data_IF_535942437313
#
_entry.id   IF_535942437313
#
_cell.length_a   1.000
_cell.length_b   1.000
_cell.length_c   1.000
_cell.angle_alpha   90.00
_cell.angle_beta   90.00
_cell.angle_gamma   90.00
#
_symmetry.space_group_name_H-M   'P 1'
#
loop_
_entity.id
_entity.type
_entity.pdbx_description
1 polymer ?
#
# COMPACT_ATOMS: atom_id res chain seq x y z
N UNK A 1 -16.10 -23.25 10.48
CA UNK A 1 -14.63 -24.16 10.90
C UNK A 1 -14.43 -23.63 12.60
N UNK A 2 -14.26 -24.41 12.99
CA UNK A 2 -14.21 -23.86 15.02
C UNK A 2 -12.35 -23.75 14.78
N UNK A 3 -11.63 -24.09 13.87
CA UNK A 3 -10.13 -24.06 14.00
C UNK A 3 -9.22 -24.16 12.82
N UNK A 4 -8.36 -24.27 12.44
CA UNK A 4 -7.49 -24.84 11.44
C UNK A 4 -5.93 -24.59 11.79
N UNK A 5 -5.41 -25.84 11.98
CA UNK A 5 -3.98 -26.79 12.07
C UNK A 5 -3.14 -25.98 10.78
N UNK A 6 -2.11 -25.20 11.44
CA UNK A 6 -1.05 -24.71 10.13
C UNK A 6 -0.09 -25.88 10.16
N UNK A 7 1.26 -25.72 8.97
CA UNK A 7 1.97 -26.55 9.09
C UNK A 7 2.97 -25.91 9.94
N UNK A 8 3.24 -24.73 10.35
CA UNK A 8 4.14 -23.90 11.37
C UNK A 8 3.28 -22.74 11.66
N UNK A 9 4.16 -22.33 12.47
CA UNK A 9 4.05 -20.61 12.66
C UNK A 9 4.88 -19.72 12.24
N UNK A 10 5.02 -18.54 12.70
CA UNK A 10 5.92 -17.90 11.72
C UNK A 10 7.39 -18.64 11.29
N UNK A 11 7.75 -19.66 11.93
CA UNK A 11 9.08 -19.82 11.26
C UNK A 11 8.63 -21.67 11.58
N UNK A 12 9.70 -22.10 10.65
CA UNK A 12 9.25 -23.71 10.37
C UNK A 12 9.43 -24.77 11.78
N UNK A 13 10.31 -24.45 12.60
CA UNK A 13 10.49 -24.78 14.20
C UNK A 13 9.46 -24.56 15.26
N UNK A 14 8.52 -23.32 14.69
CA UNK A 14 7.08 -22.75 15.80
C UNK A 14 6.20 -24.02 15.52
N UNK A 15 6.30 -25.03 16.12
CA UNK A 15 5.17 -26.21 15.63
C UNK A 15 5.01 -26.91 17.85
N UNK A 16 3.18 -27.24 17.71
CA UNK A 16 2.38 -27.08 17.02
C UNK A 16 2.05 -25.25 16.65
N UNK A 17 1.06 -24.97 15.38
CA UNK A 17 0.36 -23.89 15.08
C UNK A 17 -0.66 -24.08 14.10
N UNK A 18 -2.15 -23.20 15.25
CA UNK A 18 -2.97 -23.13 14.44
C UNK A 18 -3.72 -21.71 14.98
N UNK A 19 -4.91 -21.69 13.92
CA UNK A 19 -5.64 -20.72 14.20
C UNK A 19 -7.35 -20.76 14.68
N UNK A 20 -7.85 -20.21 15.71
CA UNK A 20 -8.82 -20.61 16.17
C UNK A 20 -9.34 -19.32 17.01
N UNK A 21 -10.87 -19.26 16.93
CA UNK A 21 -11.28 -18.14 18.41
C UNK A 21 -11.03 -18.37 19.64
N UNK A 22 -11.29 -17.32 20.16
CA UNK A 22 -10.16 -17.48 22.08
C UNK A 22 -11.59 -18.04 22.46
N UNK A 23 -13.15 -17.85 21.49
CA UNK A 23 -14.80 -18.04 22.48
C UNK A 23 -15.26 -19.72 22.20
N UNK A 24 -14.29 -19.96 20.95
CA UNK A 24 -14.54 -20.93 20.72
C UNK A 24 -15.67 -21.18 19.33
N UNK A 25 -16.31 -19.91 18.98
CA UNK A 25 -17.17 -19.67 18.17
C UNK A 25 -16.23 -20.25 16.24
N UNK A 26 -17.06 -20.46 14.86
CA UNK A 26 -16.13 -20.04 14.05
C UNK A 26 -15.60 -18.82 13.63
N UNK A 27 -14.57 -19.41 13.37
CA UNK A 27 -13.73 -18.74 12.46
C UNK A 27 -14.70 -17.90 11.47
N UNK A 28 -14.41 -16.37 11.12
CA UNK A 28 -15.22 -15.24 10.54
C UNK A 28 -14.56 -16.09 9.00
N UNK A 29 -13.69 -16.74 8.86
CA UNK A 29 -13.32 -17.27 7.40
C UNK A 29 -13.71 -18.40 6.68
N UNK A 30 -13.49 -18.26 5.41
CA UNK A 30 -14.03 -19.68 4.92
C UNK A 30 -12.46 -19.78 3.64
N UNK A 31 -11.49 -21.38 3.79
CA UNK A 31 -11.23 -21.14 2.70
C UNK A 31 -11.43 -21.58 1.65
N UNK A 32 -11.60 -21.14 0.52
CA UNK A 32 -11.91 -21.21 -0.77
C UNK A 32 -11.17 -22.37 -1.91
N UNK A 33 -9.85 -21.75 -1.55
CA UNK A 33 -8.83 -22.81 -1.99
C UNK A 33 -7.53 -22.76 -1.31
N UNK A 34 -6.07 -23.52 -1.70
CA UNK A 34 -5.48 -23.38 -1.09
C UNK A 34 -5.45 -23.79 -0.04
N UNK A 35 -3.95 -23.04 0.87
CA UNK A 35 -3.76 -23.99 2.36
C UNK A 35 -2.45 -22.65 3.01
N UNK A 36 -3.45 -21.62 3.12
CA UNK A 36 -2.67 -19.95 3.90
C UNK A 36 -2.04 -20.83 5.13
N UNK A 37 -0.57 -20.38 5.33
CA UNK A 37 -0.05 -20.26 6.54
C UNK A 37 -0.41 -19.43 7.82
N UNK A 38 0.43 -19.13 8.35
CA UNK A 38 0.53 -18.72 9.82
C UNK A 38 0.53 -17.11 9.50
N UNK A 39 1.59 -16.57 8.22
CA UNK A 39 1.76 -14.75 8.44
C UNK A 39 0.87 -14.74 6.96
N UNK A 40 0.37 -15.82 6.43
CA UNK A 40 -0.50 -15.25 4.91
C UNK A 40 -2.40 -14.76 6.13
N UNK A 41 -2.43 -16.01 7.31
CA UNK A 41 -4.09 -15.01 7.41
C UNK A 41 -3.48 -13.88 8.71
N UNK A 42 -2.16 -13.65 9.38
CA UNK A 42 -1.62 -12.39 9.69
C UNK A 42 -2.37 -11.08 8.54
N UNK A 43 -1.47 -11.30 7.39
CA UNK A 43 -1.59 -10.40 6.10
C UNK A 43 -3.43 -10.47 5.47
N UNK A 44 -4.19 -11.75 5.54
CA UNK A 44 -5.00 -11.71 5.59
C UNK A 44 -6.30 -10.85 6.25
N UNK A 45 -5.86 -11.04 7.33
CA UNK A 45 -6.80 -10.39 8.56
C UNK A 45 -6.54 -9.07 8.55
N UNK A 46 -5.27 -8.30 8.81
CA UNK A 46 -5.23 -6.97 8.72
C UNK A 46 -5.48 -6.40 7.65
N UNK A 47 -4.82 -6.76 6.32
CA UNK A 47 -5.48 -6.62 5.33
C UNK A 47 -7.22 -6.06 4.95
N UNK A 48 -8.04 -6.75 4.97
CA UNK A 48 -8.99 -7.12 5.47
C UNK A 48 -9.44 -5.91 6.20
N UNK A 49 -9.07 -5.59 7.16
CA UNK A 49 -9.76 -4.53 8.50
C UNK A 49 -9.12 -2.84 7.52
N UNK A 50 -8.81 -2.95 6.93
CA UNK A 50 -8.17 -1.35 5.92
C UNK A 50 -8.88 -1.35 4.87
N UNK A 51 -9.46 -2.68 4.07
CA UNK A 51 -9.92 -2.23 3.01
C UNK A 51 -11.60 -1.87 3.58
N UNK A 52 -11.63 -2.62 4.31
CA UNK A 52 -13.11 -2.14 4.74
C UNK A 52 -13.45 -1.15 5.51
N UNK A 53 -12.21 -0.72 6.78
CA UNK A 53 -12.55 0.82 6.85
C UNK A 53 -12.30 2.25 5.84
N UNK A 54 -11.45 1.83 4.65
CA UNK A 54 -11.39 2.34 3.38
C UNK A 54 -12.75 2.57 3.07
N UNK A 55 -13.19 1.66 2.30
CA UNK A 55 -14.73 1.70 1.77
C UNK A 55 -15.56 2.51 2.57
N UNK A 56 -15.46 2.33 3.96
CA UNK A 56 -16.11 2.91 4.80
C UNK A 56 -16.44 4.52 5.03
N UNK A 57 -14.93 4.96 4.81
CA UNK A 57 -14.99 6.42 5.20
C UNK A 57 -14.48 6.68 3.85
N UNK A 58 -15.11 6.63 2.28
CA UNK A 58 -14.91 6.96 1.46
C UNK A 58 -16.08 6.65 0.54
N UNK A 59 -16.89 5.61 0.94
CA UNK A 59 -17.60 5.17 -0.29
C UNK A 59 -17.40 4.46 -1.28
N UNK A 60 -15.84 4.47 -1.30
CA UNK A 60 -15.31 3.70 -2.72
C UNK A 60 -15.32 2.24 -2.68
N UNK A 61 -14.98 1.72 -3.35
CA UNK A 61 -14.48 0.38 -3.31
C UNK A 61 -12.84 0.12 -3.04
N UNK A 62 -12.79 -0.61 -2.27
CA UNK A 62 -10.82 -0.74 -1.72
C UNK A 62 -10.40 -1.81 -2.43
N UNK A 63 -8.86 -1.61 -2.36
CA UNK A 63 -7.49 -2.74 -2.44
C UNK A 63 -6.48 -2.52 -1.70
N UNK A 64 -5.97 -3.26 -1.36
CA UNK A 64 -4.43 -3.38 -0.78
C UNK A 64 -3.74 -4.44 -0.92
N UNK A 65 -3.03 -4.19 -1.32
CA UNK A 65 -1.58 -5.08 -1.37
C UNK A 65 -0.26 -5.07 0.10
N UNK A 66 -0.54 -6.36 0.68
CA UNK A 66 0.24 -6.21 2.17
C UNK A 66 1.26 -7.20 1.98
N UNK A 67 2.37 -7.11 2.63
CA UNK A 67 3.34 -8.19 2.84
C UNK A 67 4.00 -8.13 4.19
N UNK A 68 4.65 -9.20 5.05
CA UNK A 68 5.04 -8.96 6.40
C UNK A 68 3.98 -8.23 7.08
N UNK A 69 3.12 -8.49 6.91
CA UNK A 69 1.99 -7.71 8.44
C UNK A 69 1.65 -6.39 7.70
N UNK A 70 2.49 -5.35 6.92
CA UNK A 70 1.91 -4.27 6.32
C UNK A 70 1.49 -3.72 4.38
N UNK A 71 0.73 -2.59 4.79
CA UNK A 71 0.57 -2.50 3.76
C UNK A 71 1.81 -1.94 2.74
N UNK A 72 1.72 -2.20 1.62
CA UNK A 72 2.52 -1.75 0.69
C UNK A 72 2.20 -0.84 -0.16
N UNK A 73 1.20 -0.67 -0.14
CA UNK A 73 -0.02 0.10 -0.80
C UNK A 73 -1.76 0.18 -0.48
N UNK A 74 -2.27 0.91 -0.61
CA UNK A 74 -3.80 0.89 -0.54
C UNK A 74 -4.85 1.79 -2.04
N UNK A 75 -5.60 1.77 -2.13
CA UNK A 75 -6.05 2.37 -3.10
C UNK A 75 -7.65 2.37 -2.97
N UNK A 76 -8.33 3.34 -3.88
CA UNK A 76 -9.80 3.31 -4.15
C UNK A 76 -9.99 3.34 -5.75
N UNK A 77 -11.17 2.71 -6.11
CA UNK A 77 -11.78 2.51 -7.53
C UNK A 77 -11.79 3.73 -8.02
N UNK A 78 -11.18 4.33 -8.49
CA UNK A 78 -10.45 5.58 -9.46
C UNK A 78 -9.82 5.00 -10.75
N UNK A 79 -10.27 5.32 -12.02
CA UNK A 79 -9.40 5.23 -13.15
C UNK A 79 -8.55 5.37 -13.48
N UNK A 80 -7.63 5.20 -14.14
CA UNK A 80 -6.20 5.18 -14.65
C UNK A 80 -5.43 6.43 -15.37
N UNK A 81 -4.64 7.35 -15.28
CA UNK A 81 -4.34 7.42 -16.67
C UNK A 81 -3.46 6.98 -17.10
N UNK A 82 -3.38 7.26 -18.75
CA UNK A 82 -2.73 6.38 -19.53
C UNK A 82 -1.19 6.22 -19.74
N UNK A 83 -0.57 6.72 -18.69
CA UNK A 83 1.10 6.68 -18.29
C UNK A 83 0.74 5.36 -16.86
N UNK A 84 -0.15 5.52 -15.99
CA UNK A 84 -0.40 4.88 -14.68
C UNK A 84 -0.29 3.54 -15.17
N UNK A 85 -1.72 3.13 -16.69
CA UNK A 85 -2.12 2.07 -16.88
C UNK A 85 -0.66 1.48 -17.25
N UNK A 86 0.23 1.73 -18.24
CA UNK A 86 1.45 1.35 -19.16
C UNK A 86 2.14 1.54 -17.40
N UNK A 87 2.52 1.80 -16.90
CA UNK A 87 3.69 1.91 -15.53
C UNK A 87 2.99 0.56 -14.72
N UNK A 88 1.63 0.47 -14.84
CA UNK A 88 1.23 -1.04 -13.80
C UNK A 88 0.98 -1.88 -14.67
N UNK A 89 1.37 -1.92 -15.94
CA UNK A 89 1.04 -2.89 -16.85
C UNK A 89 -0.41 -3.45 -17.35
N UNK A 90 -1.49 -2.65 -17.05
CA UNK A 90 -2.36 -3.22 -17.39
C UNK A 90 -2.98 -2.08 -18.70
N UNK A 91 -1.97 -1.51 -19.77
CA UNK A 91 -2.92 -0.79 -20.91
C UNK A 91 -3.70 -1.40 -21.77
N UNK A 92 -3.23 -3.18 -21.89
CA UNK A 92 -3.85 -4.24 -22.50
C UNK A 92 -5.26 -4.72 -22.06
N UNK A 93 -5.71 -4.22 -20.94
CA UNK A 93 -6.93 -4.34 -20.44
C UNK A 93 -8.16 -3.47 -21.12
N UNK A 94 -8.81 -4.19 -21.73
CA UNK A 94 -9.91 -3.46 -22.20
C UNK A 94 -11.04 -3.58 -21.33
N UNK A 95 -11.93 -1.92 -20.93
CA UNK A 95 -12.91 -1.93 -20.01
C UNK A 95 -12.43 -2.14 -18.58
N UNK A 96 -11.12 -1.79 -18.61
CA UNK A 96 -10.77 -1.29 -17.21
C UNK A 96 -11.31 -0.34 -16.51
N UNK A 97 -11.51 0.92 -17.42
CA UNK A 97 -12.35 2.15 -16.58
C UNK A 97 -13.29 1.85 -16.15
N UNK A 98 -14.28 0.66 -16.50
CA UNK A 98 -15.60 0.49 -16.04
C UNK A 98 -15.89 -0.42 -14.61
N UNK A 99 -14.69 -0.40 -14.48
CA UNK A 99 -14.42 -1.47 -13.14
C UNK A 99 -13.58 -0.93 -12.12
N UNK A 100 -14.33 -0.29 -11.61
CA UNK A 100 -13.93 0.33 -10.28
C UNK A 100 -13.18 -0.61 -9.17
N UNK A 101 -13.43 -1.59 -8.98
CA UNK A 101 -12.40 -3.24 -8.21
C UNK A 101 -11.11 -3.29 -9.15
N UNK A 102 -11.33 -3.67 -10.56
CA UNK A 102 -9.82 -3.84 -10.85
C UNK A 102 -9.09 -2.63 -10.94
N UNK A 103 -9.37 -1.30 -11.24
CA UNK A 103 -8.76 0.11 -11.11
C UNK A 103 -7.95 0.33 -10.08
N UNK A 104 -9.02 -0.26 -8.88
CA UNK A 104 -8.39 -0.43 -7.26
C UNK A 104 -7.17 -0.99 -7.34
N UNK A 105 -7.56 -2.70 -7.51
CA UNK A 105 -6.39 -3.24 -7.59
C UNK A 105 -5.19 -3.05 -8.30
N UNK A 106 -5.47 -2.70 -9.81
CA UNK A 106 -4.12 -2.08 -10.75
C UNK A 106 -3.08 -1.04 -9.82
N UNK A 107 -3.91 -0.08 -9.08
CA UNK A 107 -3.32 1.02 -8.48
C UNK A 107 -2.73 0.71 -6.89
N UNK A 108 -3.06 -0.37 -6.31
CA UNK A 108 -2.79 -0.68 -5.58
C UNK A 108 -1.30 -1.69 -5.73
N UNK A 109 -1.47 -2.57 -6.02
CA UNK A 109 -0.51 -3.62 -6.93
C UNK A 109 0.42 -2.85 -7.66
N UNK A 110 0.13 -1.87 -7.88
CA UNK A 110 1.27 -1.44 -8.98
C UNK A 110 2.07 -0.51 -8.32
N UNK A 111 1.94 0.51 -6.72
CA UNK A 111 2.32 1.25 -6.22
C UNK A 111 3.73 1.28 -5.76
N UNK A 112 4.21 -0.08 -5.60
CA UNK A 112 5.67 -0.85 -5.07
C UNK A 112 4.95 -1.66 -5.44
N UNK A 113 5.55 -2.13 -6.81
CA UNK A 113 5.39 -3.45 -7.47
C UNK A 113 6.77 -4.45 -7.08
N UNK A 114 7.78 -3.82 -6.66
CA UNK A 114 9.04 -4.80 -5.95
C UNK A 114 8.33 -5.15 -4.50
N UNK A 115 7.91 -4.00 -3.65
CA UNK A 115 7.14 -4.67 -2.76
C UNK A 115 6.01 -5.74 -2.58
N UNK A 116 5.25 -5.44 -3.56
CA UNK A 116 4.05 -6.11 -3.78
C UNK A 116 4.63 -8.10 -4.46
N UNK A 117 5.46 -8.26 -5.00
CA UNK A 117 6.42 -9.13 -5.51
C UNK A 117 5.94 -10.54 -4.36
N UNK A 118 4.79 -11.28 -4.23
CA UNK A 118 3.84 -12.09 -3.85
C UNK A 118 3.19 -11.75 -2.59
N UNK A 119 2.51 -10.83 -2.50
CA UNK A 119 1.88 -10.02 -1.72
C UNK A 119 0.70 -11.11 -1.17
N UNK A 120 -0.20 -10.42 -0.44
CA UNK A 120 -1.54 -10.77 -0.12
C UNK A 120 -2.10 -9.71 -0.59
N UNK A 121 -3.49 -10.12 -1.31
CA UNK A 121 -4.33 -9.15 -2.01
C UNK A 121 -5.79 -8.95 -0.64
N UNK A 122 -6.16 -7.93 -0.22
CA UNK A 122 -7.21 -7.78 0.02
C UNK A 122 -8.43 -6.90 -0.55
N UNK A 123 -9.44 -7.54 -0.86
CA UNK A 123 -10.42 -6.58 -1.73
C UNK A 123 -11.91 -6.13 -0.69
N UNK A 124 -12.18 -5.21 -0.77
CA UNK A 124 -13.48 -4.67 0.04
C UNK A 124 -15.06 -4.88 -0.69
N UNK A 125 -14.69 -5.42 -1.81
CA UNK A 125 -16.13 -5.88 -2.57
C UNK A 125 -15.88 -7.49 -3.43
N UNK A 126 -16.90 -7.90 -3.65
CA UNK A 126 -16.86 -9.35 -4.55
C UNK A 126 -16.02 -9.33 -5.13
N UNK A 127 -15.11 -10.25 -5.63
CA UNK A 127 -14.16 -10.41 -6.54
C UNK A 127 -14.81 -10.92 -7.89
N UNK A 128 -14.66 -9.85 -9.03
CA UNK A 128 -15.34 -10.43 -10.17
C UNK A 128 -13.92 -11.07 -11.27
N UNK A 129 -14.52 -11.54 -12.56
CA UNK A 129 -13.92 -12.14 -13.64
C UNK A 129 -12.38 -10.85 -13.68
N UNK A 130 -12.49 -9.96 -13.87
CA UNK A 130 -11.70 -8.97 -14.60
C UNK A 130 -10.66 -8.66 -13.36
N UNK A 131 -11.30 -8.43 -12.22
CA UNK A 131 -9.77 -8.25 -11.01
C UNK A 131 -9.31 -9.57 -10.78
N UNK A 132 -9.80 -10.77 -10.90
CA UNK A 132 -9.30 -12.09 -10.62
C UNK A 132 -8.19 -12.20 -11.97
N UNK A 133 -8.76 -12.08 -13.24
CA UNK A 133 -7.71 -12.18 -14.09
C UNK A 133 -6.54 -11.28 -14.04
N UNK A 134 -6.47 -9.90 -13.34
CA UNK A 134 -5.29 -8.82 -13.13
C UNK A 134 -4.72 -9.74 -11.76
N UNK A 135 -5.04 -10.06 -10.72
CA UNK A 135 -4.42 -10.72 -9.97
C UNK A 135 -3.58 -12.41 -10.57
N UNK A 136 -4.52 -13.04 -11.80
CA UNK A 136 -3.62 -13.89 -12.05
C UNK A 136 -2.89 -13.88 -12.57
N UNK A 137 -2.24 -12.28 -13.39
CA UNK A 137 -0.65 -11.91 -13.50
C UNK A 137 0.08 -11.61 -13.41
N UNK A 138 -0.10 -11.20 -12.06
CA UNK A 138 1.05 -11.00 -10.76
C UNK A 138 1.34 -12.32 -9.97
N UNK A 139 2.11 -11.94 -9.14
CA UNK A 139 2.82 -13.17 -8.36
C UNK A 139 2.54 -12.79 -6.89
N UNK A 140 1.52 -13.23 -6.45
CA UNK A 140 0.71 -13.11 -4.82
C UNK A 140 0.84 -14.30 -4.76
N UNK A 141 0.74 -14.56 -3.41
CA UNK A 141 0.48 -15.72 -1.75
C UNK A 141 -0.69 -15.82 -2.22
N UNK A 142 -2.13 -15.24 -1.96
CA UNK A 142 -3.27 -15.04 -1.65
C UNK A 142 -4.02 -13.78 -1.78
N UNK A 143 -5.33 -13.85 -1.74
CA UNK A 143 -6.78 -13.04 -1.69
C UNK A 143 -7.64 -13.15 -0.76
N UNK A 144 -8.28 -11.89 0.24
CA UNK A 144 -9.06 -11.98 0.55
C UNK A 144 -9.80 -11.17 0.45
N UNK A 145 -11.60 -11.67 0.38
CA UNK A 145 -12.44 -10.93 -0.23
C UNK A 145 -13.89 -11.37 0.74
N UNK A 146 -15.25 -10.34 0.25
CA UNK A 146 -16.26 -11.10 0.98
C UNK A 146 -17.16 -11.44 0.31
N UNK A 147 -16.69 -12.11 -1.18
CA UNK A 147 -17.21 -13.31 -2.04
C UNK A 147 -16.08 -13.16 -3.54
N UNK A 148 -16.97 -14.17 -4.26
CA UNK A 148 -15.92 -14.14 -5.75
C UNK A 148 -16.93 -14.68 -6.87
N UNK A 149 -17.16 -13.87 -7.74
CA UNK A 149 -17.86 -14.66 -8.51
C UNK A 149 -17.62 -15.76 -9.19
N UNK A 150 -18.24 -16.92 -9.74
CA UNK A 150 -17.66 -17.76 -9.93
C UNK A 150 -16.81 -18.40 -11.08
N UNK A 151 -16.37 -17.25 -11.85
CA UNK A 151 -15.63 -17.20 -12.87
C UNK A 151 -14.68 -16.70 -12.25
N UNK A 152 -14.55 -15.40 -11.83
CA UNK A 152 -13.15 -14.92 -10.47
C UNK A 152 -12.90 -15.99 -9.65
N UNK A 153 -13.58 -17.22 -9.25
CA UNK A 153 -12.92 -18.31 -8.58
C UNK A 153 -12.42 -19.31 -9.53
N UNK A 154 -12.95 -19.69 -10.25
CA UNK A 154 -12.22 -20.56 -11.28
C UNK A 154 -11.02 -19.94 -12.00
N UNK A 155 -10.64 -18.77 -12.31
CA UNK A 155 -9.61 -18.16 -12.51
C UNK A 155 -8.40 -18.09 -11.35
N UNK A 156 -9.00 -17.94 -10.47
CA UNK A 156 -7.98 -18.06 -9.12
C UNK A 156 -7.49 -19.40 -8.82
N UNK A 157 -8.30 -20.12 -8.88
CA UNK A 157 -7.99 -21.72 -8.84
C UNK A 157 -7.17 -22.19 -10.10
N UNK A 158 -6.79 -21.63 -11.14
CA UNK A 158 -6.05 -21.88 -11.45
C UNK A 158 -4.50 -21.69 -11.66
N UNK A 159 -4.46 -20.52 -10.73
CA UNK A 159 -3.39 -19.76 -10.44
C UNK A 159 -2.26 -21.06 -9.39
N UNK A 160 -0.59 -20.91 -9.63
CA UNK A 160 -0.02 -21.75 -8.60
C UNK A 160 -0.39 -23.34 -9.02
N UNK A 161 -0.46 -23.57 -9.78
CA UNK A 161 -0.85 -25.37 -10.23
C UNK A 161 -2.19 -25.30 -9.24
N UNK A 162 -2.88 -24.37 -9.34
CA UNK A 162 -4.13 -24.94 -8.05
C UNK A 162 -3.49 -24.63 -7.15
N UNK A 163 -2.55 -24.40 -6.38
CA UNK A 163 -2.61 -23.80 -5.18
C UNK A 163 -2.28 -22.81 -4.32
N UNK A 164 -3.08 -21.60 -5.48
CA UNK A 164 -2.79 -20.50 -4.72
C UNK A 164 -3.97 -20.27 -3.82
N UNK A 165 -3.70 -19.22 -2.71
CA UNK A 165 -4.57 -19.18 -1.91
C UNK A 165 -6.07 -17.95 -1.56
N UNK A 166 -6.99 -18.57 -1.82
CA UNK A 166 -8.38 -17.63 -2.39
C UNK A 166 -9.47 -17.78 -0.89
N UNK A 167 -9.34 -17.08 0.20
CA UNK A 167 -10.22 -16.74 1.12
C UNK A 167 -11.31 -15.98 1.23
N UNK A 168 -12.31 -16.20 1.50
CA UNK A 168 -13.50 -15.20 1.59
C UNK A 168 -13.65 -14.83 3.70
N UNK A 169 -14.40 -13.66 3.60
CA UNK A 169 -14.65 -13.07 5.13
C UNK A 169 -15.58 -12.88 4.88
N UNK A 170 -16.56 -13.26 6.66
CA UNK A 170 -17.78 -12.44 6.38
C UNK A 170 -18.01 -10.85 6.54
N UNK A 171 -18.24 -10.47 6.20
CA UNK A 171 -18.53 -8.72 6.39
C UNK A 171 -19.19 -8.31 7.09
N UNK A 172 -19.83 -8.75 8.27
CA UNK A 172 -20.52 -8.33 9.18
C UNK A 172 -20.07 -9.06 10.35
N UNK A 173 -19.04 -9.69 10.40
CA UNK A 173 -18.70 -9.93 11.32
C UNK A 173 -18.01 -8.80 12.51
N UNK A 174 -17.92 -8.86 13.63
CA UNK A 174 -17.34 -7.91 14.09
C UNK A 174 -16.69 -8.07 15.39
N UNK A 175 -15.29 -7.78 15.43
CA UNK A 175 -14.10 -8.75 16.56
C UNK A 175 -14.81 -8.21 17.59
N UNK A 176 -14.23 -9.17 18.88
CA UNK A 176 -14.33 -8.27 20.42
C UNK A 176 -14.01 -6.88 20.75
N UNK A 177 -14.58 -6.28 21.63
CA UNK A 177 -14.37 -5.26 22.07
C UNK A 177 -12.78 -4.93 22.63
N UNK A 178 -12.61 -5.82 23.20
CA UNK A 178 -10.88 -5.91 23.61
C UNK A 178 -10.31 -6.70 23.16
N UNK A 179 -8.88 -6.83 22.78
CA UNK A 179 -7.99 -7.33 21.98
C UNK A 179 -6.53 -7.79 22.88
N UNK A 180 -6.27 -9.15 23.05
CA UNK A 180 -4.81 -9.59 23.99
C UNK A 180 -3.64 -10.28 22.83
N UNK A 181 -2.46 -9.39 23.78
CA UNK A 181 -0.89 -9.99 23.11
C UNK A 181 -0.53 -10.40 23.87
N UNK A 182 0.53 -11.60 23.51
CA UNK A 182 1.52 -12.42 24.79
C UNK A 182 2.82 -12.29 24.22
N UNK A 183 3.67 -11.54 25.28
CA UNK A 183 5.13 -11.10 25.11
C UNK A 183 5.63 -12.01 26.37
N UNK A 184 6.69 -13.12 26.09
CA UNK A 184 7.28 -13.63 27.08
C UNK A 184 6.15 -13.74 28.18
N UNK A 185 5.25 -14.57 27.71
CA UNK A 185 4.11 -15.31 28.85
C UNK A 185 3.07 -14.15 29.09
N UNK A 186 3.86 -12.79 29.25
CA UNK A 186 2.79 -11.84 30.22
C UNK A 186 1.31 -11.75 28.90
N UNK A 187 0.47 -11.42 29.40
CA UNK A 187 -0.63 -11.11 28.40
C UNK A 187 -0.47 -9.40 28.56
N UNK A 188 -0.73 -9.07 27.30
CA UNK A 188 -1.09 -7.40 27.16
C UNK A 188 -2.52 -7.39 26.89
N UNK A 189 -3.77 -6.73 27.18
CA UNK A 189 -4.97 -6.66 27.19
C UNK A 189 -5.04 -4.97 26.80
N UNK A 190 -6.06 -4.87 25.36
CA UNK A 190 -6.43 -3.20 25.57
C UNK A 190 -7.71 -3.31 24.74
N UNK A 191 -8.62 -1.87 24.36
CA UNK A 191 -9.38 -1.79 23.85
C UNK A 191 -8.66 -2.09 22.16
N UNK A 192 -9.66 -2.84 21.33
CA UNK A 192 -9.59 -2.78 20.04
C UNK A 192 -9.75 -1.22 19.39
N UNK A 193 -8.40 -0.97 18.57
CA UNK A 193 -8.86 0.29 17.77
C UNK A 193 -9.81 0.63 16.56
N UNK A 194 -10.95 1.22 17.50
CA UNK A 194 -12.11 0.97 16.52
C UNK A 194 -12.11 2.44 16.13
N UNK A 195 -11.52 3.16 16.30
CA UNK A 195 -11.70 5.21 16.28
C UNK A 195 -11.75 4.89 14.50
N UNK A 196 -12.84 5.52 13.87
CA UNK A 196 -13.29 5.92 12.98
C UNK A 196 -12.10 7.14 12.22
N UNK A 197 -11.34 6.81 10.98
CA UNK A 197 -10.72 7.94 10.24
C UNK A 197 -11.73 8.35 9.16
N UNK A 198 -11.75 9.81 8.69
CA UNK A 198 -12.30 10.27 8.36
C UNK A 198 -11.96 11.15 8.18
N UNK A 199 -12.56 12.56 7.00
CA UNK A 199 -12.37 13.92 6.70
C UNK A 199 -12.92 15.38 7.94
N UNK A 200 -13.06 14.58 9.56
CA UNK A 200 -13.50 15.23 10.59
C UNK A 200 -12.17 15.31 11.06
N UNK A 201 -11.00 14.64 10.61
CA UNK A 201 -9.94 14.76 11.42
C UNK A 201 -8.92 16.18 10.53
N UNK A 202 -9.56 16.46 9.66
CA UNK A 202 -8.98 17.30 8.60
C UNK A 202 -9.51 19.18 9.04
N UNK A 203 -10.05 19.01 10.21
CA UNK A 203 -10.82 20.31 10.25
C UNK A 203 -9.91 21.20 11.23
N UNK A 204 -8.81 20.56 11.62
CA UNK A 204 -8.20 21.61 12.64
C UNK A 204 -6.74 21.63 11.57
N UNK A 205 -6.98 22.70 10.79
CA UNK A 205 -5.57 23.21 9.90
C UNK A 205 -4.81 24.31 10.67
N UNK A 206 -3.59 23.94 10.78
CA UNK A 206 -2.92 25.02 11.80
C UNK A 206 -1.96 25.62 10.94
N UNK A 207 -1.96 25.93 9.77
CA UNK A 207 -0.71 26.40 8.84
C UNK A 207 -1.50 27.82 8.22
N UNK A 208 -0.81 28.67 7.64
CA UNK A 208 -1.47 30.19 7.39
C UNK A 208 -2.74 29.31 5.88
N UNK A 209 -1.92 28.48 5.23
CA UNK A 209 -2.59 28.13 3.75
C UNK A 209 -3.69 26.85 4.83
N UNK A 210 -5.19 27.58 4.59
CA UNK A 210 -6.01 26.62 4.72
C UNK A 210 -6.67 25.69 4.11
N UNK A 211 -6.59 25.59 2.89
CA UNK A 211 -7.37 25.14 1.78
C UNK A 211 -6.61 23.21 1.61
N UNK A 212 -7.28 22.26 1.98
CA UNK A 212 -7.13 21.21 1.28
C UNK A 212 -8.34 20.64 0.29
N UNK A 213 -8.29 21.05 -0.91
CA UNK A 213 -9.10 20.15 -1.79
C UNK A 213 -9.71 18.90 -1.70
N UNK A 214 -11.11 18.23 -1.99
CA UNK A 214 -11.68 17.51 -1.48
C UNK A 214 -10.86 16.13 -2.00
N UNK A 215 -9.95 15.90 -3.55
CA UNK A 215 -9.11 15.17 -4.14
C UNK A 215 -7.88 14.45 -2.44
N UNK A 216 -7.39 15.79 -2.07
CA UNK A 216 -6.39 15.74 -1.28
C UNK A 216 -6.85 15.51 0.30
N UNK A 217 -8.27 15.73 0.72
CA UNK A 217 -8.78 14.88 1.63
C UNK A 217 -9.29 13.40 2.10
N UNK A 218 -9.52 12.86 0.11
CA UNK A 218 -9.58 11.34 0.17
C UNK A 218 -8.31 10.98 -0.01
N UNK A 219 -7.14 11.48 -0.20
CA UNK A 219 -5.65 11.40 -0.24
C UNK A 219 -5.25 11.36 1.66
N UNK A 220 -5.47 12.12 1.92
CA UNK A 220 -4.89 12.06 3.42
C UNK A 220 -5.52 11.25 3.79
N UNK A 221 -6.96 10.84 4.14
CA UNK A 221 -7.71 9.67 4.54
C UNK A 221 -7.12 8.25 4.50
N UNK A 222 -6.84 8.19 2.91
CA UNK A 222 -6.28 7.09 2.26
C UNK A 222 -5.02 6.79 3.08
N UNK A 223 -4.14 7.97 3.55
CA UNK A 223 -2.83 7.48 3.97
C UNK A 223 -3.03 7.58 5.35
N UNK A 224 -3.52 8.13 6.36
CA UNK A 224 -4.54 7.68 8.24
C UNK A 224 -4.95 6.22 7.94
N UNK A 225 -5.43 5.85 7.30
CA UNK A 225 -6.13 4.61 7.52
C UNK A 225 -5.24 3.85 7.12
N UNK A 226 -4.37 3.54 5.60
CA UNK A 226 -3.07 2.97 5.51
C UNK A 226 -2.26 2.78 6.95
N UNK A 227 -1.87 4.45 7.40
CA UNK A 227 -0.98 3.78 8.54
C UNK A 227 -1.57 3.23 10.08
N UNK A 228 -2.99 3.42 10.21
CA UNK A 228 -3.38 2.34 11.27
C UNK A 228 -3.19 1.07 11.32
N UNK A 229 -2.92 0.81 9.92
CA UNK A 229 -2.65 -1.05 9.78
C UNK A 229 -1.06 -1.10 9.56
N UNK A 230 -0.44 0.04 9.53
CA UNK A 230 1.30 0.18 9.17
C UNK A 230 1.98 -0.23 10.22
N UNK A 231 3.13 -1.07 10.53
CA UNK A 231 3.96 -0.94 11.62
C UNK A 231 4.48 0.46 11.80
N UNK A 232 4.48 0.91 13.04
CA UNK A 232 4.94 1.70 13.40
C UNK A 232 6.56 2.10 13.70
N UNK A 233 7.53 3.00 13.49
CA UNK A 233 6.69 4.17 12.96
C UNK A 233 6.76 4.23 11.91
N UNK A 234 5.50 4.77 10.63
CA UNK A 234 4.56 4.60 10.01
C UNK A 234 4.17 6.46 9.28
N UNK A 235 4.48 5.91 7.84
CA UNK A 235 4.57 7.38 7.24
C UNK A 235 4.63 6.98 5.41
N UNK A 236 3.17 7.40 5.51
CA UNK A 236 2.36 7.01 3.93
C UNK A 236 2.58 8.72 3.25
N UNK A 237 2.63 8.59 1.84
CA UNK A 237 2.48 9.82 0.54
C UNK A 237 1.66 9.12 -0.13
N UNK A 238 0.12 9.93 -0.54
CA UNK A 238 -0.69 8.94 -1.32
C UNK A 238 -1.00 10.49 -2.23
N UNK A 239 -1.47 10.35 -3.40
CA UNK A 239 -1.94 10.98 -4.57
C UNK A 239 -2.75 10.24 -5.28
N UNK A 240 -3.62 11.12 -5.89
CA UNK A 240 -4.76 10.65 -7.10
C UNK A 240 -5.62 9.26 -6.69
N UNK A 241 -5.80 8.93 -4.80
CA UNK A 241 -7.14 7.99 -4.87
C UNK A 241 -5.81 6.47 -4.53
N UNK A 242 -4.52 6.67 -4.40
CA UNK A 242 -3.76 6.15 -3.39
C UNK A 242 -2.42 6.11 -3.12
N UNK A 243 -2.23 5.34 -1.78
CA UNK A 243 -0.87 5.52 -1.59
C UNK A 243 0.03 4.92 -2.47
N UNK A 244 1.35 5.85 -2.70
CA UNK A 244 2.39 5.85 -3.47
C UNK A 244 3.95 5.51 -2.63
N UNK A 245 3.70 5.48 -2.11
CA UNK A 245 5.09 4.89 -0.64
C UNK A 245 4.24 5.33 1.10
N UNK A 246 4.66 3.80 0.95
CA UNK A 246 4.55 3.18 2.88
C UNK A 246 5.96 3.22 3.52
N UNK A 247 6.19 4.04 4.58
CA UNK A 247 7.46 3.75 5.23
C UNK A 247 6.83 2.78 6.63
N UNK A 248 7.74 1.99 6.96
CA UNK A 248 7.01 1.08 8.11
C UNK A 248 8.02 0.23 9.34
N UNK A 249 7.78 0.13 10.17
CA UNK A 249 9.10 -0.05 11.34
C UNK A 249 9.99 0.78 11.00
N UNK A 250 10.52 1.95 11.12
CA UNK A 250 11.05 2.83 11.41
C UNK A 250 11.56 3.10 13.00
N UNK A 251 12.20 2.76 13.55
CA UNK A 251 12.90 4.00 14.74
C UNK A 251 12.99 5.20 14.44
N UNK A 252 13.46 6.13 13.45
CA UNK A 252 13.03 7.45 13.69
C UNK A 252 12.29 7.86 12.21
N UNK A 253 11.49 8.83 12.73
CA UNK A 253 10.32 9.49 12.16
C UNK A 253 11.29 9.73 10.35
N UNK A 254 12.34 10.79 10.61
CA UNK A 254 13.08 10.88 9.41
C UNK A 254 13.77 10.15 8.53
N UNK A 255 13.95 9.03 8.98
CA UNK A 255 14.06 7.53 7.93
C UNK A 255 12.80 6.99 7.54
N UNK A 256 11.51 7.00 8.41
CA UNK A 256 10.70 6.52 7.76
C UNK A 256 10.16 7.26 6.73
N UNK A 257 10.14 8.42 6.96
CA UNK A 257 9.68 9.80 5.90
C UNK A 257 10.81 9.58 4.71
N UNK A 258 12.22 9.54 4.56
CA UNK A 258 12.95 8.82 3.91
C UNK A 258 12.51 8.02 3.02
N UNK A 259 12.00 7.23 3.62
CA UNK A 259 11.75 5.33 3.02
C UNK A 259 10.57 6.03 2.33
N UNK A 260 9.64 6.49 2.36
CA UNK A 260 8.25 6.43 2.27
C UNK A 260 8.24 7.70 0.85
N UNK A 261 9.17 8.72 1.31
CA UNK A 261 9.36 9.40 0.20
C UNK A 261 10.76 8.88 -1.66
N UNK A 262 11.24 8.01 -0.96
CA UNK A 262 11.47 7.40 -2.13
C UNK A 262 10.98 5.83 -2.72
N UNK A 263 10.00 6.08 -2.36
CA UNK A 263 9.22 4.99 -2.71
C UNK A 263 7.99 5.85 -3.26
N UNK A 264 7.45 6.76 -3.10
CA UNK A 264 7.01 7.81 -3.92
C UNK A 264 7.35 8.19 -5.39
N UNK A 265 9.27 8.62 -4.49
CA UNK A 265 9.94 9.09 -6.05
C UNK A 265 9.86 8.01 -7.08
N UNK A 266 10.08 7.70 -6.72
CA UNK A 266 9.85 6.07 -7.58
C UNK A 266 8.56 5.67 -8.46
N UNK A 267 7.52 6.13 -7.63
CA UNK A 267 6.26 5.30 -8.55
C UNK A 267 6.08 6.44 -9.28
N UNK A 268 6.49 7.66 -9.32
CA UNK A 268 6.61 8.85 -10.18
C UNK A 268 7.26 8.79 -11.01
N UNK A 269 8.57 8.21 -11.38
CA UNK A 269 9.42 8.06 -11.92
C UNK A 269 9.37 6.76 -12.85
N UNK A 270 8.54 6.21 -12.60
CA UNK A 270 7.84 4.85 -13.53
C UNK A 270 6.91 5.16 -14.50
N UNK A 271 6.32 6.47 -14.26
CA UNK A 271 5.69 6.67 -15.43
C UNK A 271 6.31 7.85 -16.60
N UNK A 272 7.64 8.17 -15.93
CA UNK A 272 8.36 9.12 -17.13
C UNK A 272 8.96 8.40 -18.48
N UNK A 273 8.50 9.19 -19.25
CA UNK A 273 8.63 9.03 -20.63
C UNK A 273 9.84 7.72 -21.51
N UNK A 274 10.72 8.07 -20.56
CA UNK A 274 12.01 7.55 -21.24
C UNK A 274 11.41 6.07 -20.64
N UNK A 275 11.40 5.82 -19.10
CA UNK A 275 10.95 4.83 -18.26
C UNK A 275 9.47 3.84 -19.02
N UNK A 276 8.71 4.67 -19.48
CA UNK A 276 7.63 3.71 -20.51
C UNK A 276 8.22 3.32 -21.58
N UNK A 277 8.87 3.69 -22.12
CA UNK A 277 9.47 4.06 -23.74
C UNK A 277 10.96 2.94 -23.22
N UNK A 278 10.97 2.29 -22.60
CA UNK A 278 12.18 1.06 -22.22
C UNK A 278 11.95 -0.56 -23.44
N UNK A 279 12.87 -0.23 -24.08
CA UNK A 279 12.56 -1.21 -25.06
C UNK A 279 12.66 -2.95 -24.85
N UNK A 280 12.19 -3.32 -23.81
CA UNK A 280 12.82 -4.65 -23.14
C UNK A 280 12.42 -5.91 -23.76
N UNK A 281 13.15 -6.55 -24.10
CA UNK A 281 12.79 -8.06 -24.82
C UNK A 281 11.99 -8.77 -24.71
N UNK A 282 10.87 -9.58 -25.54
CA UNK A 282 9.95 -9.86 -25.14
C UNK A 282 9.88 -11.50 -24.23
N UNK A 283 10.83 -11.99 -24.25
CA UNK A 283 10.78 -12.86 -23.05
C UNK A 283 11.36 -12.48 -21.63
N UNK A 284 11.47 -11.39 -21.71
CA UNK A 284 11.55 -10.87 -19.86
C UNK A 284 9.72 -10.54 -19.40
N UNK A 285 9.97 -11.67 -18.73
CA UNK A 285 8.29 -11.52 -17.73
C UNK A 285 8.71 -10.38 -16.41
N UNK A 286 7.21 -9.87 -16.03
CA UNK A 286 6.83 -8.45 -15.26
C UNK A 286 7.54 -8.47 -14.36
N UNK A 287 8.19 -9.64 -13.60
CA UNK A 287 9.25 -9.52 -12.20
C UNK A 287 10.37 -8.83 -13.02
N UNK A 288 10.97 -9.44 -13.97
CA UNK A 288 12.00 -9.14 -14.47
C UNK A 288 12.27 -7.83 -14.98
N UNK A 289 10.79 -7.40 -15.72
CA UNK A 289 10.77 -5.67 -15.86
C UNK A 289 10.77 -4.78 -14.96
N UNK A 290 10.36 -5.27 -13.72
CA UNK A 290 10.37 -4.51 -12.18
C UNK A 290 11.50 -4.03 -11.78
N UNK A 291 12.54 -5.12 -11.82
CA UNK A 291 13.63 -5.03 -10.85
C UNK A 291 14.67 -4.48 -12.25
N UNK A 292 14.31 -4.47 -13.32
CA UNK A 292 15.62 -3.60 -14.57
C UNK A 292 14.84 -2.25 -14.24
N UNK A 293 13.48 -1.75 -14.31
CA UNK A 293 12.67 -0.60 -14.13
C UNK A 293 13.05 -0.05 -12.59
N UNK A 294 13.47 -0.77 -11.83
CA UNK A 294 14.18 -0.19 -10.83
C UNK A 294 15.20 -0.05 -11.07
N UNK A 295 16.16 -0.91 -11.30
CA UNK A 295 17.98 -0.58 -11.75
C UNK A 295 17.89 0.77 -12.17
N UNK A 296 17.21 0.82 -13.27
CA UNK A 296 17.16 2.12 -14.23
C UNK A 296 16.96 3.53 -13.47
N UNK A 297 15.69 3.35 -12.89
CA UNK A 297 15.57 4.84 -12.04
C UNK A 297 16.53 5.16 -10.86
N UNK A 298 16.75 3.95 -10.26
CA UNK A 298 17.41 3.85 -8.53
C UNK A 298 19.05 4.25 -9.10
N UNK A 299 19.34 3.17 -9.68
CA UNK A 299 21.08 3.20 -10.40
C UNK A 299 21.50 2.69 -9.47
N UNK A 300 21.73 2.11 -8.09
CA UNK A 300 22.31 1.95 -7.39
C UNK A 300 23.25 0.58 -6.88
N UNK A 301 23.13 -0.22 -7.64
CA UNK A 301 23.33 -1.50 -7.95
C UNK A 301 24.37 -2.65 -9.25
N UNK A 302 23.39 -2.26 -10.18
CA UNK A 302 23.93 -2.42 -11.43
C UNK A 302 23.02 -1.10 -12.77
N UNK A 303 24.00 -1.05 -13.12
CA UNK A 303 23.63 0.25 -14.53
C UNK A 303 23.49 -1.29 -15.17
N UNK A 304 21.92 -1.02 -15.93
CA UNK A 304 21.09 -1.71 -16.33
C UNK A 304 21.46 -0.97 -18.49
N UNK A 305 22.09 -0.17 -18.34
CA UNK A 305 22.44 0.56 -19.68
C UNK A 305 23.91 0.10 -19.87
N UNK A 306 24.84 -0.70 -19.04
CA UNK A 306 25.92 -0.86 -19.13
C UNK A 306 26.08 -1.46 -20.53
N UNK A 307 27.72 -1.21 -21.11
CA UNK A 307 27.41 -2.88 -22.04
C UNK A 307 27.91 -3.54 -21.50
N UNK A 308 27.63 -5.06 -22.32
CA UNK A 308 27.61 -6.06 -22.08
C UNK A 308 26.39 -6.30 -20.77
N UNK A 309 25.75 -5.14 -20.50
CA UNK A 309 24.56 -5.95 -19.57
C UNK A 309 23.05 -5.58 -19.85
N UNK A 310 23.19 -4.37 -20.63
CA UNK A 310 21.40 -3.88 -20.86
C UNK A 310 21.22 -5.04 -22.00
N UNK A 311 21.70 -5.85 -22.53
CA UNK A 311 21.47 -7.17 -24.11
C UNK A 311 21.10 -8.15 -23.22
N UNK A 312 21.00 -7.78 -22.02
CA UNK A 312 20.11 -9.51 -21.39
C UNK A 312 18.95 -8.61 -21.01
N UNK A 313 18.19 -7.62 -21.03
CA UNK A 313 16.90 -6.97 -21.08
C UNK A 313 16.59 -6.48 -21.90
N UNK A 314 17.13 -5.67 -23.35
CA UNK A 314 16.36 -4.58 -23.89
C UNK A 314 16.97 -5.53 -25.30
N UNK A 315 16.22 -4.97 -26.34
CA UNK A 315 16.53 -5.02 -27.75
C UNK A 315 17.31 -3.97 -28.48
N UNK A 316 17.59 -3.10 -27.35
CA UNK A 316 18.18 -2.04 -28.23
C UNK A 316 18.63 -0.95 -26.66
N UNK A 317 20.49 -0.66 -26.71
CA UNK A 317 20.21 -0.03 -25.62
C UNK A 317 19.65 1.16 -25.40
N UNK A 318 18.94 1.56 -24.09
CA UNK A 318 18.53 2.63 -23.52
C UNK A 318 19.16 3.87 -23.13
N UNK A 319 18.95 5.06 -23.49
CA UNK A 319 19.46 6.05 -23.13
C UNK A 319 19.20 6.29 -21.47
N UNK A 320 19.92 6.56 -20.41
CA UNK A 320 20.10 6.51 -18.89
C UNK A 320 18.99 7.69 -18.79
N UNK A 321 18.43 7.54 -17.73
CA UNK A 321 17.46 8.32 -16.88
C UNK A 321 18.88 9.54 -15.85
N UNK A 322 18.90 10.33 -16.34
CA UNK A 322 19.92 11.14 -15.79
C UNK A 322 19.49 12.08 -14.31
N UNK A 323 20.26 11.97 -13.61
CA UNK A 323 19.20 12.91 -12.17
C UNK A 323 19.27 14.38 -12.85
N UNK A 324 19.39 15.20 -13.20
CA UNK A 324 18.85 16.23 -13.90
C UNK A 324 17.40 15.77 -14.29
N UNK A 325 17.21 15.44 -14.63
CA UNK A 325 16.06 14.43 -15.64
C UNK A 325 15.01 14.27 -14.71
N UNK A 326 15.93 13.22 -13.93
CA UNK A 326 14.87 12.85 -12.68
C UNK A 326 14.29 13.60 -11.65
N UNK A 327 15.33 14.49 -11.40
CA UNK A 327 14.61 15.81 -10.31
C UNK A 327 13.94 16.94 -11.32
N UNK A 328 14.06 17.32 -12.30
CA UNK A 328 13.05 18.26 -13.84
C UNK A 328 11.65 17.58 -12.95
N UNK A 329 11.71 16.42 -13.51
CA UNK A 329 10.57 15.72 -13.43
C UNK A 329 9.44 15.64 -12.27
N UNK A 330 10.42 15.25 -10.69
CA UNK A 330 10.00 15.11 -9.54
C UNK A 330 9.26 16.58 -8.81
N UNK A 331 10.35 17.77 -9.65
CA UNK A 331 9.92 19.15 -9.54
C UNK A 331 8.69 19.52 -10.23
N UNK A 332 8.01 19.25 -11.17
CA UNK A 332 7.08 19.16 -11.66
C UNK A 332 5.79 18.38 -10.91
N UNK A 333 5.90 17.76 -9.93
CA UNK A 333 4.97 17.40 -9.27
C UNK A 333 4.72 18.04 -7.78
N UNK A 334 3.24 18.04 -7.66
CA UNK A 334 2.47 18.83 -6.56
C UNK A 334 1.72 18.18 -6.51
N UNK A 335 0.55 19.12 -4.89
CA UNK A 335 -0.89 18.16 -4.55
C UNK A 335 -0.43 17.35 -4.14
N UNK A 336 0.78 16.04 -3.87
CA UNK A 336 1.14 14.80 -2.82
C UNK A 336 0.47 15.12 -1.49
N UNK A 337 -0.37 14.59 -0.62
CA UNK A 337 -0.61 14.12 0.36
C UNK A 337 0.28 13.39 1.20
N UNK A 338 0.54 14.06 2.50
CA UNK A 338 1.54 13.03 3.34
C UNK A 338 0.55 13.00 4.82
N UNK A 339 0.64 11.50 5.11
CA UNK A 339 -0.09 11.13 6.55
C UNK A 339 1.22 10.57 7.05
N UNK A 340 0.88 11.22 8.91
CA UNK A 340 1.81 10.56 9.41
C UNK A 340 1.51 9.55 11.05
N UNK A 341 1.74 8.63 11.24
CA UNK A 341 1.02 8.31 12.78
C UNK A 341 1.32 8.51 14.13
N UNK A 342 2.52 9.85 14.07
CA UNK A 342 2.77 10.55 14.95
C UNK A 342 3.25 11.77 14.50
N UNK A 343 3.07 12.60 15.42
CA UNK A 343 3.59 13.95 15.43
C UNK A 343 5.16 14.26 14.74
N UNK A 344 5.46 14.85 13.89
CA UNK A 344 7.12 15.22 13.51
C UNK A 344 7.59 16.29 14.63
N UNK A 345 8.86 15.32 15.19
CA UNK A 345 9.54 15.79 15.86
C UNK A 345 10.16 17.30 15.31
N UNK A 346 10.76 17.55 14.48
CA UNK A 346 11.71 18.22 13.36
C UNK A 346 11.04 18.37 12.18
N UNK A 347 11.75 19.66 11.86
CA UNK A 347 10.91 20.16 10.06
C UNK A 347 11.54 19.20 9.33
N UNK A 348 12.44 19.09 9.07
CA UNK A 348 12.72 17.40 8.47
C UNK A 348 12.42 16.75 7.96
N UNK A 349 11.19 16.03 8.36
CA UNK A 349 10.22 15.59 7.67
C UNK A 349 9.02 16.23 6.48
N UNK A 350 8.85 17.64 6.90
CA UNK A 350 8.14 18.44 5.69
C UNK A 350 9.39 18.48 4.66
N UNK A 351 10.62 19.17 4.60
CA UNK A 351 11.63 19.23 4.06
C UNK A 351 11.37 17.83 2.97
N UNK A 352 11.42 16.92 3.48
CA UNK A 352 11.94 15.70 2.73
C UNK A 352 10.59 15.70 1.45
N UNK A 353 9.25 16.07 2.37
CA UNK A 353 8.39 15.77 1.70
C UNK A 353 7.78 16.49 0.77
N UNK A 354 8.35 18.01 0.95
CA UNK A 354 8.09 19.17 -0.17
C UNK A 354 8.90 18.54 -1.47
N UNK A 355 10.09 17.98 -1.46
CA UNK A 355 11.29 17.48 -2.49
C UNK A 355 10.76 16.29 -3.31
N UNK A 356 9.37 15.51 -2.81
CA UNK A 356 8.31 14.54 -3.24
C UNK A 356 6.75 15.73 -3.68
N UNK A 357 6.60 16.85 -3.59
CA UNK A 357 5.74 17.66 -4.18
C UNK A 357 4.70 17.38 -3.14
N UNK A 358 4.70 17.52 -2.12
CA UNK A 358 3.80 17.60 -0.72
C UNK A 358 3.33 18.51 -0.68
N UNK A 359 1.65 18.93 -0.46
CA UNK A 359 1.22 19.89 -0.54
C UNK A 359 0.45 20.30 0.81
N UNK A 360 -0.24 19.11 1.18
CA UNK A 360 -1.15 18.33 2.40
C UNK A 360 -0.41 17.68 3.42
N UNK A 361 -0.58 17.90 4.00
CA UNK A 361 -0.25 16.86 5.52
C UNK A 361 -1.50 16.49 6.58
N UNK A 362 -1.25 15.18 7.30
CA UNK A 362 -2.33 15.05 8.46
C UNK A 362 -1.34 14.40 9.23
N UNK A 363 -1.11 15.23 10.65
CA UNK A 363 -0.64 14.34 11.84
C UNK A 363 -1.17 15.05 13.00
N UNK A 364 -0.35 13.65 13.88
CA UNK A 364 -1.38 14.27 15.13
C UNK A 364 -0.82 15.70 16.39
N UNK A 365 -0.09 16.26 15.85
CA UNK A 365 0.64 17.38 16.52
C UNK A 365 0.60 16.91 17.73
N UNK A 366 1.39 18.17 18.92
CA UNK A 366 1.50 17.60 20.27
C UNK A 366 3.06 17.46 20.08
N UNK A 367 3.89 17.79 19.24
CA UNK A 367 5.10 18.32 19.74
C UNK A 367 6.09 19.34 20.26
N UNK A 368 6.60 19.33 20.96
CA UNK A 368 7.60 20.68 21.53
C UNK A 368 7.25 21.79 20.61
N UNK A 369 7.90 20.77 19.76
CA UNK A 369 8.21 21.68 18.21
C UNK A 369 7.96 21.94 17.03
N UNK A 370 5.87 22.28 17.71
CA UNK A 370 5.12 22.61 16.39
C UNK A 370 5.33 23.57 15.43
N UNK A 371 5.51 24.70 16.57
CA UNK A 371 5.68 25.74 16.00
C UNK A 371 6.71 25.87 14.72
N UNK A 372 8.26 25.37 14.71
CA UNK A 372 9.02 25.02 13.62
C UNK A 372 8.56 24.17 12.97
N UNK A 373 7.62 22.96 13.09
CA UNK A 373 7.00 22.11 12.11
C UNK A 373 5.82 23.24 10.92
N UNK A 374 5.24 23.83 11.55
CA UNK A 374 3.92 24.49 11.11
C UNK A 374 4.84 26.03 10.21
N UNK A 375 5.93 26.39 10.97
CA UNK A 375 6.77 27.33 10.48
C UNK A 375 7.18 26.74 8.98
N UNK A 376 7.92 25.88 8.74
CA UNK A 376 8.13 24.99 7.75
C UNK A 376 7.34 25.11 6.47
N UNK A 377 5.83 24.24 6.64
CA UNK A 377 4.78 23.83 6.42
C UNK A 377 4.53 25.05 5.70
N UNK A 378 3.92 26.91 6.69
CA UNK A 378 3.63 27.90 5.80
C UNK A 378 4.76 28.45 4.63
N UNK A 379 6.12 28.33 4.92
CA UNK A 379 6.96 28.54 3.87
C UNK A 379 7.38 28.00 2.57
N UNK A 380 6.60 26.80 2.60
CA UNK A 380 6.22 25.91 1.41
C UNK A 380 4.76 26.00 0.85
N UNK A 381 4.20 26.93 1.56
CA UNK A 381 3.15 27.18 1.40
C UNK A 381 2.10 25.74 1.19
N UNK A 382 2.18 24.78 2.34
CA UNK A 382 1.34 23.32 2.46
C UNK A 382 0.58 23.72 3.81
N UNK A 383 -0.46 22.51 3.39
CA UNK A 383 -1.90 23.27 4.22
C UNK A 383 -2.04 21.90 5.13
N UNK A 384 -1.52 22.30 6.53
CA UNK A 384 -1.09 21.00 7.70
C UNK A 384 -2.35 20.82 8.70
N UNK A 385 -3.38 19.87 8.47
CA UNK A 385 -4.52 19.67 9.27
C UNK A 385 -3.37 18.61 10.90
N UNK A 386 -3.73 19.04 12.23
CA UNK A 386 -3.42 18.41 13.32
C UNK A 386 -4.36 17.82 13.58
N UNK A 387 -4.58 16.15 13.67
CA UNK A 387 -5.81 15.16 13.56
C UNK A 387 -5.93 15.07 15.23
N UNK A 388 -4.80 15.14 15.73
CA UNK A 388 -4.97 14.92 17.35
C UNK A 388 -5.23 13.62 18.01
N UNK A 389 -5.11 12.25 16.83
CA UNK A 389 -5.08 11.07 17.39
C UNK A 389 -3.44 10.28 16.75
N UNK A 390 -2.84 9.92 17.46
CA UNK A 390 -2.06 8.93 17.58
C UNK A 390 -2.18 7.43 16.81
N UNK A 391 -1.43 7.58 15.50
CA UNK A 391 -2.38 5.53 15.02
C UNK A 391 -1.20 4.63 14.96
N UNK A 392 -0.40 4.75 16.27
CA UNK A 392 0.71 3.18 16.39
C UNK A 392 -0.33 2.53 16.82
N UNK A 393 1.29 1.01 15.28
CA UNK A 393 0.57 -0.06 15.67
C UNK A 393 1.51 -1.20 15.61
N UNK A 394 1.54 -1.94 16.47
CA UNK A 394 2.57 -2.72 17.36
C UNK A 394 2.23 -4.16 17.24
#
# INVERSE_FOLDING_TARGET
>A
MKDFTLKYGCNPNQKPASIYMADGSDLPITILNGRPGYINFLDALNSWQLVKELKEATGLCAVTSFKHVSPTSAAVGKVLPESLKKACFVDDVEGLDENPLACAYARARGADRLGSFGDWVALSDVCDAMTASLIAREVSDGVIAPGYTDEALAILKTKRKGGYNVVAIDPNYVPAEQETKQVFGVTFQQGRNNFKIGEHLLENIVTANKEIPEEAKIDLVISLITLKYTQSNSVCFAYDGQAIGVGAGQQSRVHCTRLAGSKADTWFLRQHPKTLALPFRDDLGRPGRDNVIDGYINGNEEDVCAEGIWQNYFTVRPEPLTAEEKRAWLDSRDAVSLGSDAFFPFPDSVKRGVASGVKYIAQPGGSIRDDLVIAECDKNNIAMAFTGMRLFHH
#
